data_IF_015348835708
#
_entry.id   IF_015348835708
#
_cell.length_a   1.000
_cell.length_b   1.000
_cell.length_c   1.000
_cell.angle_alpha   90.00
_cell.angle_beta   90.00
_cell.angle_gamma   90.00
#
_symmetry.space_group_name_H-M   'P 1'
#
loop_
_entity.id
_entity.type
_entity.pdbx_description
1 polymer ?
#
# COMPACT_ATOMS: atom_id res chain seq x y z
N UNK A 1 -23.62 -1.69 2.04
CA UNK A 1 -23.44 -3.19 2.04
C UNK A 1 -22.53 -3.56 3.47
N UNK A 2 -22.25 -2.08 4.04
CA UNK A 2 -21.78 -2.73 5.63
C UNK A 2 -22.86 -3.27 6.60
N UNK A 3 -23.99 -3.27 6.00
CA UNK A 3 -24.97 -4.10 6.92
C UNK A 3 -25.35 -5.45 6.75
N UNK A 4 -24.84 -5.79 5.40
CA UNK A 4 -25.39 -7.16 5.07
C UNK A 4 -24.78 -7.66 3.71
N UNK A 5 -23.66 -7.32 3.41
CA UNK A 5 -22.70 -8.03 2.69
C UNK A 5 -21.23 -7.94 3.09
N UNK A 6 -20.24 -8.82 2.12
CA UNK A 6 -18.74 -8.61 2.55
C UNK A 6 -17.88 -7.12 2.03
N UNK A 7 -17.16 -6.85 2.63
CA UNK A 7 -16.36 -5.80 2.72
C UNK A 7 -16.55 -4.59 2.72
N UNK A 8 -16.26 -3.54 2.12
CA UNK A 8 -16.33 -2.15 2.30
C UNK A 8 -16.74 -1.77 0.46
N UNK A 9 -17.54 -1.08 0.43
CA UNK A 9 -18.57 -1.29 -1.07
C UNK A 9 -17.31 0.06 -1.86
N UNK A 10 -16.67 0.66 -1.05
CA UNK A 10 -15.59 1.99 -1.89
C UNK A 10 -14.20 1.12 -1.51
N UNK A 11 -14.08 0.00 -1.26
CA UNK A 11 -12.95 -0.93 -1.31
C UNK A 11 -12.95 -1.73 -2.57
N UNK A 12 -14.34 -1.73 -2.98
CA UNK A 12 -14.32 -2.74 -3.71
C UNK A 12 -14.83 -2.25 -5.28
N UNK A 13 -14.77 -0.69 -5.11
CA UNK A 13 -14.89 0.42 -6.09
C UNK A 13 -13.03 0.41 -6.73
N UNK A 14 -12.79 0.79 -5.97
CA UNK A 14 -10.79 0.84 -5.87
C UNK A 14 -10.19 -0.23 -6.13
N UNK A 15 -10.70 -1.30 -6.17
CA UNK A 15 -10.05 -2.25 -6.62
C UNK A 15 -10.28 -2.70 -7.85
N UNK A 16 -11.60 -2.27 -8.60
CA UNK A 16 -12.19 -2.54 -10.01
C UNK A 16 -11.70 -1.35 -10.80
N UNK A 17 -11.56 0.14 -10.07
CA UNK A 17 -10.93 0.99 -11.14
C UNK A 17 -9.31 0.25 -11.10
N UNK A 18 -8.50 0.05 -10.12
CA UNK A 18 -6.73 -0.43 -10.59
C UNK A 18 -7.14 -1.36 -11.47
N UNK A 19 -7.86 -2.89 -11.40
CA UNK A 19 -7.99 -3.51 -11.77
C UNK A 19 -8.08 -3.26 -13.76
N UNK A 20 -9.52 -2.35 -13.70
CA UNK A 20 -9.53 -1.79 -14.78
C UNK A 20 -8.62 -1.14 -15.75
N UNK A 21 -7.54 -0.45 -14.77
CA UNK A 21 -6.30 0.26 -15.23
C UNK A 21 -5.05 -0.30 -16.02
N UNK A 22 -5.47 -1.79 -15.34
CA UNK A 22 -4.47 -3.05 -15.34
C UNK A 22 -4.88 -3.50 -16.84
N UNK A 23 -5.89 -3.80 -16.91
CA UNK A 23 -6.67 -4.88 -17.79
C UNK A 23 -6.26 -3.95 -19.00
N UNK A 24 -6.76 -2.17 -19.16
CA UNK A 24 -6.69 -1.43 -20.56
C UNK A 24 -5.16 -1.23 -20.84
N UNK A 25 -4.27 -0.80 -20.16
CA UNK A 25 -3.00 -0.99 -19.92
C UNK A 25 -2.45 -2.43 -20.24
N UNK A 26 -2.97 -3.61 -20.20
CA UNK A 26 -2.08 -4.99 -20.29
C UNK A 26 -3.33 -4.58 -22.52
N UNK A 27 -4.00 -4.98 -22.48
CA UNK A 27 -4.96 -5.63 -23.25
C UNK A 27 -5.42 -4.02 -24.33
N UNK A 28 -5.19 -2.90 -24.15
CA UNK A 28 -5.73 -2.29 -24.92
C UNK A 28 -5.27 -2.15 -26.81
N UNK A 29 -6.72 -2.78 -27.18
CA UNK A 29 -6.64 -2.44 -28.64
C UNK A 29 -6.22 -1.23 -29.95
N UNK A 30 -7.03 -0.34 -28.93
CA UNK A 30 -7.45 0.75 -29.36
C UNK A 30 -6.10 1.66 -30.03
N UNK A 31 -6.02 2.44 -30.97
CA UNK A 31 -4.74 2.96 -31.12
C UNK A 31 -4.52 4.16 -30.42
N UNK A 32 -3.50 4.66 -30.35
CA UNK A 32 -2.73 5.17 -29.06
C UNK A 32 -3.17 6.68 -29.43
N UNK A 33 -3.18 7.41 -28.50
CA UNK A 33 -3.71 9.07 -28.84
C UNK A 33 -2.32 9.80 -29.33
N UNK A 34 -1.04 9.41 -28.75
CA UNK A 34 0.39 10.06 -29.16
C UNK A 34 0.97 9.20 -30.54
N UNK A 35 0.27 8.09 -31.09
CA UNK A 35 0.77 7.16 -31.92
C UNK A 35 -0.53 6.58 -33.14
N UNK A 36 -0.68 6.97 -34.08
CA UNK A 36 -1.86 6.79 -34.86
C UNK A 36 -1.39 5.35 -35.72
N UNK A 37 -2.20 4.48 -35.50
CA UNK A 37 -1.68 3.11 -35.67
C UNK A 37 -1.14 2.27 -34.74
N UNK A 38 -0.44 2.31 -33.92
CA UNK A 38 0.00 1.97 -32.61
C UNK A 38 -0.49 1.30 -31.40
N UNK A 39 -1.12 0.66 -31.24
CA UNK A 39 -2.15 -0.17 -30.01
C UNK A 39 -1.53 0.10 -28.64
N UNK A 40 -2.71 1.17 -28.28
CA UNK A 40 -2.09 1.75 -26.59
C UNK A 40 -1.62 0.89 -25.43
N UNK A 41 -2.29 -0.70 -25.64
CA UNK A 41 -1.87 -1.52 -24.35
C UNK A 41 -0.44 -2.32 -24.93
N UNK A 42 0.03 -2.46 -23.77
CA UNK A 42 1.26 -3.15 -23.75
C UNK A 42 1.82 -4.60 -24.57
N UNK A 43 0.72 -5.72 -24.36
CA UNK A 43 0.55 -6.71 -25.37
C UNK A 43 0.43 -6.55 -26.59
N UNK A 44 -0.44 -6.03 -26.64
CA UNK A 44 -0.71 -5.46 -28.34
C UNK A 44 0.48 -4.36 -29.28
N UNK A 45 0.64 -3.73 -28.39
CA UNK A 45 1.55 -2.97 -29.33
C UNK A 45 3.05 -3.52 -29.12
N UNK A 46 3.39 -4.28 -28.14
CA UNK A 46 4.71 -5.35 -28.38
C UNK A 46 4.27 -6.41 -29.82
N UNK A 47 3.47 -6.90 -29.79
CA UNK A 47 3.23 -7.72 -30.99
C UNK A 47 2.75 -7.12 -32.48
N UNK A 48 2.29 -5.87 -32.10
CA UNK A 48 2.97 -5.29 -33.29
C UNK A 48 3.95 -4.85 -33.46
N UNK A 49 5.37 -4.24 -32.94
CA UNK A 49 6.04 -4.02 -33.06
C UNK A 49 7.06 -5.04 -33.73
N UNK A 50 6.78 -6.37 -32.80
CA UNK A 50 7.51 -7.82 -33.44
C UNK A 50 6.92 -7.31 -35.16
N UNK A 51 5.55 -7.98 -35.59
CA UNK A 51 5.15 -8.13 -36.86
C UNK A 51 5.75 -6.83 -37.74
N UNK A 52 6.49 -5.64 -37.18
CA UNK A 52 7.17 -4.47 -38.21
C UNK A 52 8.39 -4.11 -37.92
N UNK A 53 9.17 -5.56 -37.30
CA UNK A 53 10.81 -5.51 -37.16
C UNK A 53 11.58 -5.06 -36.14
N UNK A 54 10.78 -4.07 -35.48
CA UNK A 54 11.67 -3.02 -34.64
C UNK A 54 11.31 -3.77 -32.92
N UNK A 55 11.69 -5.78 -32.32
CA UNK A 55 11.04 -5.46 -31.28
C UNK A 55 11.42 -4.48 -29.98
N UNK A 56 10.94 -4.37 -29.27
CA UNK A 56 11.37 -3.58 -27.86
C UNK A 56 10.35 -4.32 -26.64
N UNK A 57 11.40 -4.92 -26.13
CA UNK A 57 11.52 -5.53 -24.93
C UNK A 57 11.07 -4.58 -23.61
N UNK A 58 11.53 -3.27 -23.93
CA UNK A 58 10.75 -2.45 -22.46
C UNK A 58 9.30 -2.57 -22.11
N UNK A 59 8.62 -2.58 -23.43
CA UNK A 59 7.23 -2.77 -23.10
C UNK A 59 6.87 -3.97 -22.49
N UNK A 60 7.27 -4.80 -22.11
CA UNK A 60 7.24 -5.83 -21.37
C UNK A 60 7.78 -5.94 -19.60
N UNK A 61 8.27 -4.67 -19.39
CA UNK A 61 8.93 -4.88 -17.89
C UNK A 61 7.67 -3.85 -17.09
N UNK A 62 6.93 -2.79 -17.30
CA UNK A 62 5.34 -2.40 -17.16
C UNK A 62 4.73 -4.10 -16.13
N UNK A 63 4.68 -4.96 -16.94
CA UNK A 63 3.71 -5.85 -17.02
C UNK A 63 4.97 -6.85 -15.90
N UNK A 64 6.08 -7.09 -16.11
CA UNK A 64 6.42 -7.91 -15.05
C UNK A 64 6.32 -7.69 -13.55
N UNK A 65 6.54 -6.22 -13.81
CA UNK A 65 7.06 -5.41 -12.98
C UNK A 65 5.46 -5.44 -11.67
N UNK A 66 4.27 -5.23 -12.98
CA UNK A 66 2.94 -5.45 -11.65
C UNK A 66 2.87 -6.49 -11.41
N UNK A 67 3.15 -8.05 -12.08
CA UNK A 67 3.12 -9.23 -11.48
C UNK A 67 4.15 -9.45 -10.13
N UNK A 68 5.23 -8.82 -10.26
CA UNK A 68 6.29 -9.11 -9.43
C UNK A 68 5.90 -8.75 -8.03
N UNK A 69 5.57 -7.59 -7.95
CA UNK A 69 4.99 -5.78 -7.08
C UNK A 69 3.55 -6.97 -6.31
N UNK A 70 3.05 -7.40 -7.34
CA UNK A 70 1.65 -8.38 -6.91
C UNK A 70 1.99 -9.59 -5.74
N UNK A 71 2.95 -10.26 -6.33
CA UNK A 71 3.01 -11.26 -5.75
C UNK A 71 4.07 -11.20 -4.26
N UNK A 72 4.77 -10.00 -4.39
CA UNK A 72 5.34 -9.54 -3.34
C UNK A 72 4.78 -8.96 -1.90
N UNK A 73 3.72 -8.05 -2.24
CA UNK A 73 2.58 -7.92 -1.15
C UNK A 73 1.79 -8.87 -0.93
N UNK A 74 1.56 -10.01 -1.64
CA UNK A 74 0.70 -10.53 -1.72
C UNK A 74 0.92 -11.50 -0.11
N UNK A 75 2.31 -11.83 -0.47
CA UNK A 75 2.82 -12.49 0.94
C UNK A 75 3.56 -11.33 2.05
N UNK A 76 3.97 -10.61 1.63
CA UNK A 76 4.46 -9.22 2.68
C UNK A 76 2.48 -9.20 3.77
N UNK A 77 1.43 -9.13 3.09
CA UNK A 77 0.35 -8.96 3.62
C UNK A 77 0.03 -10.31 4.62
N UNK A 78 0.49 -11.67 3.96
CA UNK A 78 0.55 -13.05 4.65
C UNK A 78 1.13 -13.21 6.04
N UNK A 79 2.61 -12.17 6.32
CA UNK A 79 3.49 -11.98 7.56
C UNK A 79 2.83 -11.72 8.50
N UNK A 80 2.94 -12.09 9.54
CA UNK A 80 2.84 -12.37 11.24
C UNK A 80 3.17 -12.33 12.10
N UNK A 81 3.89 -11.62 13.16
CA UNK A 81 4.37 -11.90 14.23
C UNK A 81 3.23 -12.40 15.63
N UNK A 82 3.47 -12.99 15.82
CA UNK A 82 2.67 -14.05 16.71
C UNK A 82 3.27 -13.90 18.25
N UNK A 83 2.66 -12.84 18.99
CA UNK A 83 2.65 -12.71 20.21
C UNK A 83 1.91 -13.80 21.22
N UNK A 84 2.61 -14.43 22.53
CA UNK A 84 1.78 -15.62 22.88
C UNK A 84 0.97 -14.74 23.98
N UNK A 85 -0.01 -15.59 23.81
CA UNK A 85 -0.63 -14.43 25.13
C UNK A 85 -1.84 -16.13 25.87
N UNK A 86 -2.16 -15.68 26.87
CA UNK A 86 -3.31 -16.66 27.87
C UNK A 86 -4.35 -15.95 28.25
N UNK A 87 -5.28 -16.70 28.70
CA UNK A 87 -6.41 -16.20 29.01
C UNK A 87 -6.34 -16.46 30.45
N UNK A 88 -7.00 -15.58 31.16
CA UNK A 88 -6.43 -15.23 32.57
C UNK A 88 -7.20 -16.01 33.58
N UNK A 89 -8.69 -15.92 32.63
CA UNK A 89 -9.85 -16.87 33.53
C UNK A 89 -9.94 -18.51 33.16
N UNK A 90 -9.03 -19.12 32.25
CA UNK A 90 -9.45 -20.58 31.98
C UNK A 90 -7.72 -21.17 31.52
N UNK A 91 -7.47 -21.86 32.64
CA UNK A 91 -6.09 -22.88 33.14
C UNK A 91 -5.98 -23.61 31.96
N UNK A 92 -5.22 -23.17 31.11
CA UNK A 92 -4.58 -24.10 30.07
C UNK A 92 -4.60 -23.36 28.71
N UNK A 93 -5.43 -22.26 28.41
CA UNK A 93 -6.12 -21.42 27.23
C UNK A 93 -4.88 -20.49 26.94
N UNK A 94 -4.49 -21.18 25.92
CA UNK A 94 -3.24 -20.68 25.20
C UNK A 94 -3.90 -19.48 23.73
N UNK A 95 -3.39 -18.51 23.24
CA UNK A 95 -3.57 -17.74 22.53
C UNK A 95 -2.52 -17.01 21.77
N UNK A 96 -2.67 -16.69 20.84
CA UNK A 96 -1.82 -15.98 19.78
C UNK A 96 -2.41 -14.42 19.47
N UNK A 97 -1.74 -13.61 19.99
CA UNK A 97 -1.96 -12.33 19.06
C UNK A 97 -1.22 -11.71 17.77
N UNK A 98 -1.75 -11.72 17.13
CA UNK A 98 -1.15 -11.54 15.13
C UNK A 98 -1.19 -10.01 14.87
N UNK A 99 0.37 -9.63 15.20
CA UNK A 99 0.68 -8.74 14.41
C UNK A 99 0.79 -8.63 13.16
N UNK A 100 0.60 -8.23 12.35
CA UNK A 100 0.42 -7.46 10.51
C UNK A 100 1.92 -7.21 10.51
N UNK A 101 2.96 -7.66 9.61
CA UNK A 101 3.79 -7.15 9.22
C UNK A 101 3.88 -5.49 8.68
N UNK A 102 2.82 -5.77 8.06
CA UNK A 102 1.81 -3.99 7.32
C UNK A 102 1.01 -3.78 8.28
N UNK A 103 1.77 -2.84 9.13
CA UNK A 103 0.87 -3.05 10.54
C UNK A 103 -0.27 -1.54 10.33
N UNK A 104 0.52 -0.91 9.56
CA UNK A 104 0.05 0.38 9.23
C UNK A 104 -0.99 0.67 8.08
N UNK A 105 -1.16 -0.63 7.73
CA UNK A 105 -1.68 -0.86 6.27
C UNK A 105 -1.49 -0.26 5.01
N UNK A 106 -1.82 0.01 3.94
CA UNK A 106 -1.64 0.97 2.70
C UNK A 106 -1.42 2.55 3.03
N UNK A 107 -2.07 3.05 4.11
CA UNK A 107 -2.47 4.42 4.64
C UNK A 107 -0.87 5.33 4.27
N UNK A 108 0.00 5.33 4.82
CA UNK A 108 0.92 5.93 4.83
C UNK A 108 1.19 6.38 3.48
N UNK A 109 1.81 5.46 2.53
CA UNK A 109 2.05 5.83 1.37
C UNK A 109 0.58 6.75 0.45
N UNK A 110 -0.63 6.38 0.39
CA UNK A 110 -1.54 7.21 -0.03
C UNK A 110 -1.44 8.82 0.37
N UNK A 111 -1.35 9.04 1.82
CA UNK A 111 -0.88 10.13 2.19
C UNK A 111 0.00 10.75 1.87
N UNK A 112 1.17 9.84 1.62
CA UNK A 112 2.47 10.49 1.13
C UNK A 112 2.28 10.71 -0.34
N UNK A 113 1.66 9.99 -1.05
CA UNK A 113 1.35 10.35 -2.55
C UNK A 113 0.29 11.80 -2.36
N UNK A 114 -0.68 11.75 -1.50
CA UNK A 114 -1.74 12.66 -1.79
C UNK A 114 -0.83 14.55 -1.10
N UNK A 115 0.08 14.06 -0.39
CA UNK A 115 0.90 15.20 -0.17
C UNK A 115 2.13 15.50 -1.37
N UNK A 116 2.39 14.80 -1.97
CA UNK A 116 3.08 15.13 -3.05
C UNK A 116 2.72 15.57 -4.44
N UNK A 117 1.61 15.17 -4.51
CA UNK A 117 0.15 15.66 -5.48
C UNK A 117 -0.35 17.26 -5.07
N UNK A 118 -0.61 17.29 -3.77
CA UNK A 118 -0.56 18.82 -3.58
C UNK A 118 0.80 19.82 -3.33
N UNK A 119 1.94 19.45 -3.04
CA UNK A 119 3.11 20.44 -3.37
C UNK A 119 2.77 20.49 -5.24
N UNK A 120 2.86 19.37 -6.16
CA UNK A 120 2.47 19.81 -7.28
C UNK A 120 1.41 20.95 -8.05
N UNK A 121 -0.15 20.41 -7.15
CA UNK A 121 -0.91 21.54 -7.06
C UNK A 121 -0.56 23.11 -6.60
N UNK A 122 0.18 23.18 -5.39
CA UNK A 122 0.42 24.40 -5.69
C UNK A 122 1.19 24.81 -5.91
N UNK A 123 2.36 24.51 -6.69
CA UNK A 123 3.73 24.99 -7.47
C UNK A 123 2.68 25.53 -8.65
N UNK A 124 1.93 24.74 -9.32
CA UNK A 124 0.80 25.26 -10.57
C UNK A 124 -0.12 26.07 -10.21
N UNK A 125 -0.37 26.98 -8.70
CA UNK A 125 -0.87 27.74 -8.38
C UNK A 125 -0.20 28.83 -8.28
N UNK A 126 0.64 29.06 -7.86
CA UNK A 126 1.89 29.82 -7.22
C UNK A 126 2.35 30.18 -8.58
N UNK A 127 2.63 29.75 -9.71
CA UNK A 127 3.42 30.20 -10.76
C UNK A 127 1.77 31.03 -11.79
N UNK A 128 0.72 30.73 -11.51
CA UNK A 128 -0.45 31.31 -12.00
C UNK A 128 -0.53 32.76 -11.43
N UNK A 129 -0.46 32.61 -10.03
CA UNK A 129 -0.35 34.22 -9.28
C UNK A 129 1.00 35.22 -9.62
N UNK A 130 1.78 34.35 -10.56
CA UNK A 130 3.13 35.20 -10.81
C UNK A 130 4.13 34.82 -9.99
N UNK A 131 4.11 34.29 -8.86
CA UNK A 131 5.38 33.31 -7.99
C UNK A 131 5.75 32.49 -7.92
N UNK A 132 6.75 31.52 -8.99
CA UNK A 132 6.56 30.30 -9.63
C UNK A 132 7.96 30.05 -8.43
N UNK A 133 7.50 29.93 -6.77
CA UNK A 133 8.61 29.64 -5.55
C UNK A 133 8.89 28.47 -5.67
N UNK A 134 7.96 27.25 -6.38
CA UNK A 134 8.01 26.04 -6.14
C UNK A 134 8.86 25.55 -7.27
N UNK A 135 8.74 25.86 -8.56
CA UNK A 135 9.09 25.41 -10.09
C UNK A 135 8.13 25.91 -10.91
N UNK A 136 8.44 26.21 -12.25
CA UNK A 136 7.56 25.95 -13.28
C UNK A 136 6.94 24.74 -13.64
N UNK A 137 5.58 24.81 -14.08
CA UNK A 137 4.65 23.36 -14.14
C UNK A 137 4.27 24.26 -16.11
N UNK A 138 4.44 23.30 -16.68
CA UNK A 138 3.90 23.17 -18.28
C UNK A 138 3.36 21.85 -18.49
N UNK A 139 2.18 22.10 -18.97
CA UNK A 139 0.96 21.04 -19.37
C UNK A 139 0.60 20.03 -18.23
N UNK A 140 0.76 20.88 -16.87
CA UNK A 140 0.42 19.96 -15.71
C UNK A 140 1.46 19.40 -15.29
N UNK A 141 3.04 18.91 -15.57
CA UNK A 141 4.43 18.74 -15.27
C UNK A 141 4.92 19.81 -14.57
N UNK A 142 5.91 19.51 -13.77
CA UNK A 142 6.69 20.27 -13.28
C UNK A 142 8.29 20.16 -14.24
N UNK A 143 8.95 21.42 -14.39
CA UNK A 143 9.83 20.96 -15.58
C UNK A 143 10.77 21.62 -14.41
N UNK A 144 11.13 22.72 -13.67
CA UNK A 144 11.75 22.93 -12.68
C UNK A 144 11.79 23.16 -10.75
N UNK A 145 12.58 23.46 -10.49
CA UNK A 145 12.16 23.58 -8.82
C UNK A 145 12.30 22.29 -8.38
N UNK A 146 11.56 22.73 -6.74
CA UNK A 146 11.33 21.55 -6.14
C UNK A 146 10.18 20.79 -6.21
N UNK A 147 9.39 21.29 -6.79
CA UNK A 147 7.59 20.86 -8.00
C UNK A 147 9.04 19.21 -8.66
N UNK A 148 9.63 19.64 -8.87
CA UNK A 148 10.14 18.88 -10.39
C UNK A 148 10.78 17.42 -9.47
N UNK A 149 11.57 17.81 -8.51
CA UNK A 149 11.85 16.67 -7.65
C UNK A 149 11.28 15.66 -6.98
N UNK A 150 9.97 16.04 -6.92
CA UNK A 150 8.96 15.81 -5.80
C UNK A 150 8.09 15.01 -6.84
N UNK A 151 8.31 15.28 -8.02
CA UNK A 151 7.33 14.39 -9.16
C UNK A 151 7.68 13.09 -9.42
N UNK A 152 6.70 12.01 -9.63
CA UNK A 152 7.01 10.74 -9.60
C UNK A 152 7.81 10.46 -10.88
N UNK A 153 8.70 9.47 -10.58
CA UNK A 153 9.21 9.25 -11.64
C UNK A 153 8.92 7.90 -12.43
N UNK A 154 8.26 8.10 -13.56
CA UNK A 154 7.61 6.94 -14.36
C UNK A 154 8.17 6.29 -15.18
N UNK A 155 9.42 6.53 -15.62
CA UNK A 155 10.06 5.36 -16.43
C UNK A 155 11.45 4.67 -16.02
N UNK A 156 11.80 4.03 -15.80
CA UNK A 156 13.58 3.61 -15.87
C UNK A 156 14.50 4.70 -16.43
N UNK A 157 14.04 5.05 -17.46
CA UNK A 157 15.13 5.83 -18.46
C UNK A 157 15.79 7.02 -17.57
N UNK A 158 14.45 7.43 -16.70
CA UNK A 158 14.90 8.37 -16.21
C UNK A 158 16.24 8.34 -14.89
N UNK A 159 16.31 6.88 -14.67
CA UNK A 159 17.39 6.80 -13.56
C UNK A 159 19.06 7.25 -14.07
N UNK A 160 18.74 6.96 -15.48
CA UNK A 160 20.00 7.08 -16.42
C UNK A 160 20.02 8.80 -16.54
N UNK A 161 19.28 9.04 -16.93
CA UNK A 161 19.17 10.83 -17.94
C UNK A 161 19.29 11.50 -16.30
N UNK A 162 18.72 11.26 -15.14
CA UNK A 162 18.46 12.46 -13.75
C UNK A 162 18.22 11.61 -12.79
N UNK A 163 19.76 10.93 -12.14
CA UNK A 163 20.00 10.08 -11.46
C UNK A 163 19.32 10.74 -9.63
N UNK A 164 19.92 11.89 -9.66
CA UNK A 164 19.60 13.02 -8.61
C UNK A 164 17.84 13.20 -8.47
N UNK A 165 17.70 13.29 -9.54
CA UNK A 165 15.86 13.49 -9.20
C UNK A 165 15.52 12.41 -8.98
N UNK A 166 15.54 11.15 -9.16
CA UNK A 166 15.25 10.02 -8.66
C UNK A 166 15.49 9.39 -7.12
N UNK A 167 16.93 9.60 -6.66
CA UNK A 167 17.51 10.06 -5.85
C UNK A 167 16.90 10.99 -4.30
N UNK A 168 16.54 12.25 -5.10
CA UNK A 168 16.06 12.89 -3.97
C UNK A 168 14.25 12.69 -4.24
N UNK A 169 14.03 12.36 -4.88
CA UNK A 169 12.31 11.59 -4.82
C UNK A 169 12.26 10.17 -3.75
N UNK A 170 12.98 9.20 -3.76
CA UNK A 170 13.13 8.31 -2.90
C UNK A 170 13.68 8.86 -1.54
N UNK A 171 14.55 9.53 -2.07
CA UNK A 171 14.55 9.91 -0.02
C UNK A 171 13.35 10.47 0.42
N UNK A 172 12.83 11.35 0.51
CA UNK A 172 11.70 12.08 0.61
C UNK A 172 10.62 11.59 0.43
N UNK A 173 9.90 10.38 -0.35
CA UNK A 173 8.97 9.19 -0.27
C UNK A 173 9.09 8.58 0.33
N UNK A 174 10.18 7.96 0.67
CA UNK A 174 10.06 6.90 1.88
C UNK A 174 10.48 7.21 3.34
N UNK A 175 11.37 8.84 3.37
CA UNK A 175 10.78 9.27 4.65
C UNK A 175 9.94 9.68 5.02
N UNK A 176 9.05 10.44 4.42
CA UNK A 176 7.95 10.89 4.16
C UNK A 176 6.05 9.44 4.75
N UNK A 177 6.58 8.34 3.96
CA UNK A 177 6.21 7.54 4.21
C UNK A 177 6.30 6.98 5.65
N UNK A 178 7.77 6.80 6.08
CA UNK A 178 8.00 6.12 7.40
C UNK A 178 6.90 7.19 8.60
N UNK A 179 7.32 8.98 8.09
CA UNK A 179 6.40 9.89 9.39
C UNK A 179 5.27 8.99 9.29
N UNK A 180 4.10 9.03 7.93
CA UNK A 180 3.08 8.97 7.87
C UNK A 180 2.62 7.75 8.79
N UNK A 181 3.35 6.75 8.49
CA UNK A 181 3.32 5.41 8.77
C UNK A 181 3.09 5.52 10.77
N UNK A 182 4.13 5.90 11.04
CA UNK A 182 3.92 6.21 12.71
C UNK A 182 2.48 7.48 13.31
N UNK A 183 2.84 8.41 12.81
CA UNK A 183 1.40 9.24 12.62
C UNK A 183 0.10 8.74 12.50
N UNK A 184 -0.26 7.77 11.62
CA UNK A 184 -1.26 6.70 11.48
C UNK A 184 -1.30 5.47 12.81
N UNK A 185 -0.35 4.93 12.68
CA UNK A 185 -0.06 3.97 13.94
C UNK A 185 -0.83 4.97 15.60
N UNK A 186 -0.64 6.20 15.69
CA UNK A 186 -0.86 6.58 17.17
C UNK A 186 -2.46 7.30 16.59
N UNK A 187 -2.72 7.57 15.38
CA UNK A 187 -3.87 8.45 14.97
C UNK A 187 -5.01 7.25 15.04
N UNK A 188 -5.17 6.25 14.66
CA UNK A 188 -5.78 5.32 14.18
C UNK A 188 -6.34 4.31 15.52
N UNK A 189 -5.52 4.64 16.42
CA UNK A 189 -5.75 4.23 18.00
C UNK A 189 -5.16 2.55 18.15
N UNK A 190 -3.68 2.03 17.58
CA UNK A 190 -3.29 0.78 16.90
C UNK A 190 -2.00 0.81 17.83
N UNK A 191 -1.66 1.99 18.45
CA UNK A 191 -0.78 2.32 19.11
C UNK A 191 -0.27 1.15 20.42
N UNK A 192 0.89 1.20 20.95
CA UNK A 192 1.12 0.24 21.65
C UNK A 192 0.29 0.27 23.12
N UNK A 193 -0.02 1.91 23.29
CA UNK A 193 -0.58 1.81 24.76
C UNK A 193 -1.96 1.73 24.72
N UNK A 194 -2.71 1.87 23.52
CA UNK A 194 -4.02 1.39 22.87
C UNK A 194 -4.47 0.03 22.82
N UNK A 195 -3.33 -0.93 22.40
CA UNK A 195 -3.81 -2.06 22.29
C UNK A 195 -3.26 -2.75 23.55
N UNK A 196 -2.39 -1.79 24.47
CA UNK A 196 -1.90 -2.86 25.87
C UNK A 196 -3.14 -2.59 26.78
N UNK A 197 -4.38 -1.74 26.43
CA UNK A 197 -5.60 -1.36 27.15
C UNK A 197 -7.05 -2.24 27.15
N UNK A 198 -6.64 -2.48 25.41
CA UNK A 198 -7.60 -3.74 24.66
C UNK A 198 -7.18 -4.70 25.35
N UNK A 199 -6.32 -5.40 25.33
CA UNK A 199 -6.03 -6.63 25.80
C UNK A 199 -5.79 -6.80 27.18
N UNK A 200 -5.61 -6.11 27.67
CA UNK A 200 -5.67 -6.16 29.39
C UNK A 200 -7.44 -5.81 29.63
N UNK A 201 -8.04 -4.99 28.92
CA UNK A 201 -9.86 -5.34 29.20
C UNK A 201 -10.10 -6.16 29.12
N UNK A 202 -9.85 -7.23 28.13
CA UNK A 202 -10.11 -8.57 27.42
C UNK A 202 -9.37 -9.41 28.36
N UNK A 203 -9.41 -9.83 29.44
CA UNK A 203 -8.57 -10.28 30.42
C UNK A 203 -7.49 -11.40 29.87
N UNK A 204 -6.63 -10.79 28.71
CA UNK A 204 -5.82 -11.33 28.57
C UNK A 204 -4.82 -11.32 29.09
N UNK A 205 -3.84 -12.22 29.41
CA UNK A 205 -2.51 -12.30 30.03
C UNK A 205 -1.24 -13.06 29.27
N UNK A 206 0.00 -12.90 29.45
CA UNK A 206 1.63 -12.76 29.09
C UNK A 206 1.57 -14.23 30.03
N UNK A 207 1.42 -15.69 29.74
CA UNK A 207 2.51 -16.86 30.10
C UNK A 207 3.81 -16.46 30.98
N UNK A 208 3.30 -16.81 32.50
CA UNK A 208 4.14 -16.59 33.33
C UNK A 208 4.11 -15.19 34.14
N UNK A 209 3.81 -14.58 33.97
CA UNK A 209 3.77 -13.14 34.42
C UNK A 209 1.88 -12.44 35.14
N UNK A 210 2.01 -11.46 35.88
CA UNK A 210 0.80 -10.95 36.56
C UNK A 210 0.47 -10.13 35.18
N UNK A 211 -1.11 -10.07 35.21
CA UNK A 211 -1.81 -9.34 34.48
C UNK A 211 -1.96 -8.07 34.89
N UNK A 212 -0.82 -7.20 33.86
CA UNK A 212 -0.45 -5.37 34.26
C UNK A 212 -0.42 -4.62 32.96
N UNK A 213 -1.40 -4.21 32.90
CA UNK A 213 -1.83 -2.90 31.39
C UNK A 213 0.28 -2.12 31.49
N UNK A 214 0.87 -2.38 32.41
CA UNK A 214 2.23 -1.42 32.05
C UNK A 214 2.62 -2.41 31.29
N UNK A 215 2.73 -3.76 31.45
CA UNK A 215 3.66 -4.97 31.40
C UNK A 215 3.29 -5.51 29.57
N UNK A 216 2.04 -5.66 29.26
CA UNK A 216 1.83 -5.17 28.01
C UNK A 216 2.15 -4.01 27.20
N UNK A 217 2.36 -2.74 27.82
CA UNK A 217 2.65 -1.45 26.92
C UNK A 217 4.24 -1.88 26.96
N UNK A 218 4.97 -2.79 27.74
CA UNK A 218 6.41 -2.34 27.63
C UNK A 218 6.27 -3.29 26.59
N UNK A 219 6.14 -4.43 26.48
CA UNK A 219 6.37 -5.78 25.51
C UNK A 219 6.14 -4.88 23.86
N UNK A 220 4.56 -4.47 23.79
CA UNK A 220 3.97 -3.80 22.89
C UNK A 220 4.85 -2.41 22.26
N UNK A 221 5.45 -1.78 23.04
CA UNK A 221 6.25 -0.56 22.77
C UNK A 221 7.77 -0.98 22.10
N UNK A 222 8.37 -2.16 22.35
CA UNK A 222 9.09 -3.04 21.79
C UNK A 222 9.61 -3.50 20.75
N UNK A 223 7.69 -3.88 20.23
CA UNK A 223 7.54 -4.39 18.54
C UNK A 223 6.76 -3.17 17.83
N UNK A 224 5.91 -2.88 18.08
CA UNK A 224 4.97 -2.22 17.43
C UNK A 224 6.06 -1.23 16.92
N UNK A 225 6.70 -0.01 17.14
CA UNK A 225 7.55 0.86 16.10
C UNK A 225 8.76 0.81 15.51
N UNK A 226 8.88 -0.59 15.85
CA UNK A 226 9.86 -1.36 14.94
C UNK A 226 9.31 -1.71 13.21
N UNK A 227 8.24 -3.11 13.94
CA UNK A 227 7.19 -3.31 12.64
C UNK A 227 6.60 -2.12 11.58
N UNK A 228 6.50 -0.88 12.47
CA UNK A 228 5.67 0.39 12.07
C UNK A 228 6.51 1.04 11.11
N UNK A 229 7.81 1.01 11.62
CA UNK A 229 9.19 1.91 10.61
C UNK A 229 9.30 0.86 9.67
N UNK A 230 9.35 -0.46 9.90
CA UNK A 230 10.12 -1.35 8.78
C UNK A 230 8.83 -1.75 7.61
N UNK A 231 7.81 -1.59 8.21
CA UNK A 231 6.58 -2.16 7.28
C UNK A 231 6.43 -0.63 6.32
N UNK A 232 6.45 0.50 6.97
CA UNK A 232 6.08 1.83 6.18
C UNK A 232 7.75 1.46 5.52
N UNK A 233 8.45 1.81 5.31
CA UNK A 233 9.40 1.43 4.57
C UNK A 233 9.56 0.61 3.67
N UNK A 234 8.90 -0.85 4.09
CA UNK A 234 8.89 -1.62 2.74
C UNK A 234 7.59 -1.51 1.66
N UNK A 235 6.58 -1.19 2.27
CA UNK A 235 5.58 -0.54 1.56
C UNK A 235 5.60 0.68 0.52
N UNK A 236 6.29 1.87 0.99
CA UNK A 236 7.48 2.76 0.48
C UNK A 236 7.94 2.37 -0.98
N UNK A 237 8.96 1.32 -0.28
CA UNK A 237 10.15 0.86 -1.69
C UNK A 237 9.40 0.18 -2.53
N UNK A 238 8.20 -1.22 -2.22
CA UNK A 238 7.15 -1.69 -3.44
C UNK A 238 6.55 -0.09 -4.24
N UNK A 239 6.26 0.76 -3.64
CA UNK A 239 5.32 1.76 -4.19
C UNK A 239 6.74 2.37 -5.29
N UNK A 240 7.39 2.53 -4.36
CA UNK A 240 8.37 3.82 -5.31
C UNK A 240 8.81 2.54 -6.51
N UNK A 241 9.14 1.73 -6.36
CA UNK A 241 9.77 0.47 -7.33
C UNK A 241 8.69 -0.09 -8.62
N UNK A 242 7.27 0.25 -8.13
CA UNK A 242 5.93 -0.25 -8.63
C UNK A 242 6.32 0.90 -9.80
N UNK A 243 5.74 2.18 -9.33
CA UNK A 243 6.21 3.50 -9.87
C UNK A 243 6.93 3.54 -10.83
N UNK A 244 8.45 3.67 -10.80
CA UNK A 244 9.51 3.93 -11.25
C UNK A 244 9.77 2.89 -12.60
N UNK A 245 9.37 1.56 -12.28
CA UNK A 245 9.27 0.76 -13.77
C UNK A 245 8.04 0.90 -14.10
N UNK A 246 6.87 1.80 -14.16
CA UNK A 246 6.02 1.79 -14.45
C UNK A 246 4.51 0.59 -14.38
N UNK A 247 4.72 0.39 -13.51
CA UNK A 247 3.93 -0.97 -13.32
C UNK A 247 2.41 -0.20 -13.38
N UNK A 248 1.57 -1.36 -14.24
CA UNK A 248 0.22 -1.23 -14.54
C UNK A 248 -0.50 -1.08 -13.50
N UNK A 249 -1.00 0.20 -13.20
CA UNK A 249 -2.18 0.66 -12.01
C UNK A 249 -1.81 1.63 -10.95
N UNK A 250 -0.39 1.97 -11.20
CA UNK A 250 0.88 2.50 -10.03
C UNK A 250 1.19 1.64 -8.82
N UNK A 251 2.45 2.14 -8.23
CA UNK A 251 2.10 1.06 -6.93
C UNK A 251 1.41 1.50 -6.02
N UNK A 252 0.98 2.57 -5.22
CA UNK A 252 -0.07 2.88 -4.87
C UNK A 252 -1.18 1.99 -5.34
N UNK A 253 -1.90 2.06 -6.54
CA UNK A 253 -3.04 1.51 -6.77
C UNK A 253 -2.72 -0.26 -6.24
N UNK A 254 -1.68 -0.97 -6.53
CA UNK A 254 -1.73 -2.36 -6.43
C UNK A 254 -1.61 -2.65 -5.54
N UNK A 255 -0.79 -1.58 -4.84
CA UNK A 255 -0.87 -1.91 -2.72
C UNK A 255 -2.27 -1.82 -2.37
N UNK A 256 -3.23 -1.02 -1.93
CA UNK A 256 -4.23 -1.00 -1.92
C UNK A 256 -4.99 -1.85 -2.35
N UNK A 257 -5.19 -2.21 -3.86
CA UNK A 257 -6.02 -3.78 -3.96
C UNK A 257 -5.72 -5.09 -3.86
N UNK A 258 -4.48 -5.15 -3.28
CA UNK A 258 -4.28 -6.34 -2.65
C UNK A 258 -4.62 -6.37 -1.22
N UNK A 259 -4.02 -5.23 -0.56
CA UNK A 259 -4.36 -4.84 0.65
C UNK A 259 -6.44 -5.52 0.98
N UNK A 260 -6.90 -4.39 0.08
CA UNK A 260 -8.54 -4.70 0.04
C UNK A 260 -9.07 -6.39 -0.28
N UNK A 261 -8.22 -7.15 -1.16
CA UNK A 261 -8.79 -7.99 -1.22
C UNK A 261 -8.22 -9.13 -0.48
N UNK A 262 -6.83 -8.95 -0.08
CA UNK A 262 -6.89 -9.85 1.31
C UNK A 262 -7.72 -9.78 2.47
N UNK A 263 -7.99 -8.62 2.52
CA UNK A 263 -9.10 -8.37 4.05
C UNK A 263 -10.19 -8.89 3.69
N UNK A 264 -11.07 -8.86 2.17
CA UNK A 264 -12.03 -9.69 1.97
C UNK A 264 -11.55 -11.03 1.88
N UNK A 265 -10.84 -11.90 1.68
CA UNK A 265 -10.54 -13.05 1.53
C UNK A 265 -10.61 -13.38 3.05
N UNK A 266 -9.97 -12.61 3.98
CA UNK A 266 -9.65 -13.09 5.38
C UNK A 266 -11.13 -12.80 6.22
N UNK A 267 -12.30 -11.80 5.92
CA UNK A 267 -13.94 -11.99 5.99
C UNK A 267 -14.58 -12.77 5.67
N UNK A 268 -14.22 -13.71 4.69
CA UNK A 268 -15.03 -14.93 3.36
C UNK A 268 -14.63 -15.68 4.59
N UNK A 269 -13.23 -15.92 4.92
CA UNK A 269 -12.85 -17.37 5.67
C UNK A 269 -13.20 -16.96 6.75
N UNK A 270 -13.35 -16.23 7.80
CA UNK A 270 -14.22 -16.63 8.91
C UNK A 270 -15.63 -16.47 8.70
N UNK A 271 -16.33 -15.89 8.21
CA UNK A 271 -17.59 -16.24 8.13
C UNK A 271 -17.83 -17.78 7.62
N UNK A 272 -17.23 -18.47 6.76
CA UNK A 272 -17.15 -20.23 6.40
C UNK A 272 -17.16 -21.08 7.30
N UNK A 273 -15.65 -20.30 8.39
CA UNK A 273 -15.62 -21.23 9.51
C UNK A 273 -16.51 -20.82 10.78
N UNK A 274 -17.61 -19.58 10.63
CA UNK A 274 -18.65 -19.86 11.72
C UNK A 274 -19.87 -20.42 10.94
N UNK A 275 -20.12 -20.79 10.06
CA UNK A 275 -21.44 -21.38 9.64
C UNK A 275 -20.84 -22.83 9.23
N UNK A 276 -19.99 -23.16 9.30
CA UNK A 276 -19.22 -24.63 9.31
C UNK A 276 -19.49 -25.16 11.09
N UNK A 277 -19.28 -24.27 11.94
CA UNK A 277 -19.13 -24.90 13.09
C UNK A 277 -20.47 -23.87 14.37
N UNK A 278 -21.66 -24.17 14.12
CA UNK A 278 -22.77 -23.43 15.06
C UNK A 278 -22.31 -23.27 16.00
N UNK A 279 -21.67 -24.07 16.40
CA UNK A 279 -21.25 -23.99 18.52
C UNK A 279 -20.25 -22.35 18.18
N UNK A 280 -19.33 -22.57 17.78
CA UNK A 280 -18.82 -21.27 17.59
C UNK A 280 -19.47 -20.11 17.47
N UNK A 281 -20.48 -19.68 16.71
CA UNK A 281 -21.59 -18.81 16.91
C UNK A 281 -22.21 -18.73 18.12
N UNK A 282 -22.34 -19.84 19.12
CA UNK A 282 -22.78 -19.63 20.21
C UNK A 282 -21.56 -19.19 21.45
N UNK A 283 -20.91 -18.83 20.78
CA UNK A 283 -19.99 -18.81 21.74
C UNK A 283 -19.08 -17.05 21.87
N UNK A 284 -18.53 -17.13 20.58
CA UNK A 284 -18.43 -15.68 19.97
C UNK A 284 -19.13 -14.32 19.75
N UNK A 285 -20.52 -14.90 20.17
CA UNK A 285 -21.85 -13.44 20.86
C UNK A 285 -22.34 -13.12 19.53
N UNK A 286 -23.94 -13.01 19.43
CA UNK A 286 -24.61 -11.64 18.60
C UNK A 286 -24.32 -10.63 18.70
#
# INVERSE_FOLDING_TARGET
>A
MSKWGFGSGVGLFIVAGVAQAIIVGAFNFLPSATSPGVPAGKIPQFIYLITTGAPDFTLLIPIFATIIVFLIVVYAESMRIEIPLSYGGVKGARGKYPLRFIYASNMPVILTSALLLNVQLFASVFQKIGFPILGQVSNGQAINGIAYYLTTPTSLSIVLTDPLKVLIYAIVFLVSNVVFAWLWVELSGIGPKQVAKQLHQMGMQIPGQRSSRAHFERILKRYIPGITVLGGLFVGLLAFGADLTSALGGGTGILLTVGIVYRLYEEIAQEQLMDMHPMLRKFLGD
#
